data_IF_792353338343
#
_entry.id   IF_792353338343
#
_cell.length_a   1.000
_cell.length_b   1.000
_cell.length_c   1.000
_cell.angle_alpha   90.00
_cell.angle_beta   90.00
_cell.angle_gamma   90.00
#
_symmetry.space_group_name_H-M   'P 1'
#
loop_
_entity.id
_entity.type
_entity.pdbx_description
1 polymer ?
#
# COMPACT_ATOMS: atom_id res chain seq x y z
N UNK A 1 9.87 17.16 -8.00
CA UNK A 1 9.78 15.92 -8.64
C UNK A 1 11.03 15.08 -8.73
N UNK A 2 10.72 13.86 -8.40
CA UNK A 2 11.52 12.78 -7.88
C UNK A 2 12.25 12.46 -8.73
N UNK A 3 13.61 12.26 -9.15
CA UNK A 3 14.38 11.49 -10.50
C UNK A 3 14.12 10.19 -9.68
N UNK A 4 13.62 9.38 -11.16
CA UNK A 4 13.48 8.06 -11.31
C UNK A 4 14.72 7.55 -11.77
N UNK A 5 15.47 6.82 -11.13
CA UNK A 5 16.68 5.65 -10.68
C UNK A 5 15.69 4.56 -11.94
N UNK A 6 16.13 4.30 -13.08
CA UNK A 6 15.99 3.79 -14.20
C UNK A 6 17.22 2.56 -13.82
N UNK A 7 16.34 0.80 -14.08
CA UNK A 7 17.31 -0.06 -14.23
C UNK A 7 18.31 0.29 -15.66
N UNK A 8 19.15 0.52 -16.53
CA UNK A 8 19.85 1.12 -17.57
C UNK A 8 20.00 -0.42 -18.10
N UNK A 9 20.62 -1.46 -17.35
CA UNK A 9 21.05 -2.65 -17.56
C UNK A 9 21.50 -3.65 -16.53
N UNK A 10 21.12 -5.05 -16.91
CA UNK A 10 20.83 -5.95 -15.96
C UNK A 10 22.03 -6.75 -16.59
N UNK A 11 23.23 -6.95 -16.65
CA UNK A 11 24.51 -8.10 -17.18
C UNK A 11 24.63 -9.02 -16.19
N UNK A 12 23.88 -10.07 -17.15
CA UNK A 12 24.33 -12.31 -17.03
C UNK A 12 25.24 -12.18 -17.17
N UNK A 13 26.08 -12.44 -15.80
CA UNK A 13 27.21 -13.01 -15.97
C UNK A 13 27.74 -14.67 -15.78
N UNK A 14 26.09 -15.09 -16.13
CA UNK A 14 26.22 -16.70 -15.23
C UNK A 14 27.13 -17.05 -14.05
N UNK A 15 27.44 -16.26 -12.94
CA UNK A 15 28.23 -16.04 -12.10
C UNK A 15 26.82 -14.91 -11.07
N UNK A 16 25.94 -15.32 -9.95
CA UNK A 16 25.52 -14.62 -9.22
C UNK A 16 26.10 -13.48 -8.72
N UNK A 17 27.25 -13.76 -7.76
CA UNK A 17 28.46 -12.73 -6.96
C UNK A 17 28.98 -11.70 -7.52
N UNK A 18 28.71 -11.80 -9.46
CA UNK A 18 29.20 -10.32 -9.81
C UNK A 18 28.07 -10.08 -11.08
N UNK A 19 27.28 -10.32 -10.92
CA UNK A 19 25.64 -10.25 -11.45
C UNK A 19 25.92 -8.34 -11.58
N UNK A 20 25.87 -7.57 -11.99
CA UNK A 20 25.62 -6.11 -11.97
C UNK A 20 24.51 -5.62 -12.22
N UNK A 21 23.95 -4.21 -11.80
CA UNK A 21 22.70 -3.53 -12.08
C UNK A 21 23.23 -2.22 -12.31
N UNK A 22 23.30 -1.66 -13.11
CA UNK A 22 23.35 -0.62 -13.98
C UNK A 22 22.42 0.35 -13.41
N UNK A 23 22.10 2.11 -12.86
CA UNK A 23 21.15 2.53 -12.47
C UNK A 23 21.67 3.04 -13.07
N UNK A 24 21.03 4.23 -14.06
CA UNK A 24 20.47 5.21 -14.73
C UNK A 24 21.29 6.59 -14.45
N UNK A 25 21.94 7.88 -14.71
CA UNK A 25 21.42 8.89 -14.26
C UNK A 25 20.50 9.37 -13.38
N UNK A 26 20.65 10.34 -12.98
CA UNK A 26 19.29 11.05 -12.04
C UNK A 26 18.66 11.50 -13.04
N UNK A 27 17.36 11.59 -13.79
CA UNK A 27 16.66 12.28 -14.63
C UNK A 27 16.66 13.92 -14.05
N UNK A 28 16.60 14.44 -15.35
CA UNK A 28 16.55 15.91 -15.10
C UNK A 28 15.82 16.82 -14.28
N UNK A 29 15.32 16.04 -13.29
CA UNK A 29 14.10 16.77 -12.20
C UNK A 29 14.16 15.91 -10.94
N UNK A 30 15.50 16.23 -10.51
CA UNK A 30 15.59 15.69 -8.80
C UNK A 30 15.13 16.89 -8.07
N UNK A 31 13.63 16.63 -7.04
CA UNK A 31 12.65 17.35 -6.05
C UNK A 31 13.03 16.58 -5.20
N UNK A 32 14.14 17.52 -3.79
CA UNK A 32 14.35 17.55 -2.57
C UNK A 32 13.53 17.43 -1.43
N UNK A 33 13.31 16.42 -0.91
CA UNK A 33 11.89 16.65 0.13
C UNK A 33 12.55 16.37 1.50
N UNK A 34 12.04 16.65 2.53
CA UNK A 34 12.50 16.99 4.22
C UNK A 34 11.63 16.05 4.65
N UNK A 35 12.01 15.12 5.19
CA UNK A 35 10.90 14.44 6.29
C UNK A 35 11.64 13.54 7.58
N UNK A 36 10.89 13.46 8.62
CA UNK A 36 11.88 12.66 9.70
C UNK A 36 12.26 11.09 9.07
N UNK A 37 10.75 10.48 8.57
CA UNK A 37 11.13 9.57 8.07
C UNK A 37 10.33 9.09 6.56
N UNK A 38 11.86 8.52 5.65
CA UNK A 38 11.51 8.52 4.27
C UNK A 38 11.00 6.78 4.39
N UNK A 39 10.06 6.38 3.80
CA UNK A 39 9.40 5.09 3.28
C UNK A 39 9.73 4.96 1.76
N UNK A 40 10.27 4.07 1.66
CA UNK A 40 10.17 3.64 -0.01
C UNK A 40 9.53 2.25 -0.18
N UNK A 41 8.85 2.60 -1.14
CA UNK A 41 7.96 1.16 -1.15
C UNK A 41 6.77 1.54 -0.77
N UNK A 42 5.27 2.03 -1.24
CA UNK A 42 3.93 2.24 -0.52
C UNK A 42 3.18 0.61 -0.71
N UNK A 43 3.77 -0.86 -0.87
CA UNK A 43 3.48 -1.93 -0.35
C UNK A 43 2.45 -2.09 1.10
N UNK A 44 1.56 -3.27 0.79
CA UNK A 44 0.98 -2.56 2.51
C UNK A 44 1.64 -2.73 3.43
N UNK A 45 2.90 -3.18 3.68
CA UNK A 45 3.92 -2.85 4.76
C UNK A 45 4.16 -1.58 4.97
N UNK A 46 4.80 -1.02 4.10
CA UNK A 46 4.92 0.43 3.71
C UNK A 46 3.99 1.47 4.03
N UNK A 47 3.03 1.58 3.41
CA UNK A 47 1.78 2.33 3.81
C UNK A 47 1.47 1.78 5.48
N UNK A 48 1.44 0.74 5.97
CA UNK A 48 1.22 0.07 7.69
C UNK A 48 2.82 1.35 8.00
N UNK A 49 3.78 1.13 7.65
CA UNK A 49 4.83 1.69 8.39
C UNK A 49 4.81 3.30 8.87
N UNK A 50 4.14 3.58 6.98
CA UNK A 50 4.21 5.36 7.05
C UNK A 50 3.30 5.88 7.93
N UNK A 51 1.54 5.00 7.95
CA UNK A 51 0.74 5.53 8.75
C UNK A 51 1.09 5.52 10.56
N UNK A 52 1.57 4.39 10.58
CA UNK A 52 2.26 4.65 11.87
C UNK A 52 3.03 5.85 12.40
N UNK A 53 4.09 5.87 11.91
CA UNK A 53 5.19 6.75 11.86
C UNK A 53 4.84 8.18 12.14
N UNK A 54 3.51 8.19 10.89
CA UNK A 54 2.81 9.59 10.97
C UNK A 54 1.80 10.16 11.92
N UNK A 55 0.92 8.84 12.42
CA UNK A 55 0.23 8.75 13.57
C UNK A 55 0.97 8.86 15.14
N UNK A 56 2.72 8.49 15.17
CA UNK A 56 3.55 9.40 15.93
C UNK A 56 4.03 10.48 16.02
N UNK A 57 3.71 11.17 14.86
CA UNK A 57 3.63 12.84 15.15
C UNK A 57 4.94 12.98 14.24
N UNK A 58 5.36 11.77 13.60
CA UNK A 58 6.45 12.36 12.52
C UNK A 58 5.55 12.78 11.18
N UNK A 59 6.91 13.59 9.97
CA UNK A 59 6.79 13.78 9.28
C UNK A 59 7.44 12.68 8.21
N UNK A 60 6.17 12.09 7.52
CA UNK A 60 6.60 10.90 6.68
C UNK A 60 6.37 11.10 4.90
N UNK A 61 7.88 10.62 4.52
CA UNK A 61 7.47 10.67 3.25
C UNK A 61 7.12 9.22 2.58
N UNK A 62 5.83 8.87 1.69
CA UNK A 62 6.00 7.57 1.23
C UNK A 62 6.31 7.57 -0.24
N UNK A 63 6.89 7.37 -0.77
CA UNK A 63 7.63 6.58 -2.01
C UNK A 63 6.66 5.66 -2.76
N UNK A 64 5.92 5.64 -3.81
CA UNK A 64 5.33 4.51 -4.30
C UNK A 64 5.76 4.90 -5.94
N UNK A 65 6.14 3.21 -6.17
CA UNK A 65 6.78 3.41 -8.10
C UNK A 65 5.96 3.35 -9.29
N UNK A 66 4.05 2.68 -8.73
CA UNK A 66 3.21 2.64 -9.37
C UNK A 66 2.47 3.83 -9.02
N UNK A 67 0.86 3.60 -9.54
CA UNK A 67 0.02 4.52 -9.36
C UNK A 67 -0.50 4.58 -8.20
N UNK A 68 -0.92 3.08 -7.51
CA UNK A 68 -1.28 2.86 -6.22
C UNK A 68 -0.55 2.32 -5.08
N UNK A 69 -0.96 2.70 -3.76
CA UNK A 69 -0.48 2.43 -2.66
C UNK A 69 -1.18 0.82 -2.13
N UNK A 70 -0.70 -0.09 -1.91
CA UNK A 70 -1.29 -0.73 -1.11
C UNK A 70 -0.31 -2.20 -1.60
N UNK A 71 0.60 -2.34 -2.67
CA UNK A 71 1.12 -3.27 -3.51
C UNK A 71 0.18 -4.56 -4.01
N UNK A 72 0.49 -5.87 -3.38
CA UNK A 72 -0.29 -6.53 -3.05
C UNK A 72 -1.85 -6.78 -3.54
N UNK A 73 -2.47 -6.00 -2.33
CA UNK A 73 -3.81 -5.86 -2.51
C UNK A 73 -4.51 -4.75 -3.54
N UNK A 74 -3.45 -4.42 -3.97
CA UNK A 74 -4.17 -2.99 -4.94
C UNK A 74 -3.38 -3.65 -6.57
N UNK A 75 -2.21 -2.57 -6.58
CA UNK A 75 -1.35 -2.72 -8.04
C UNK A 75 -1.39 -4.12 -8.73
N UNK A 76 -0.45 -4.74 -7.60
CA UNK A 76 -0.39 -6.18 -8.04
C UNK A 76 -1.55 -6.89 -8.61
N UNK A 77 -2.81 -6.66 -8.05
CA UNK A 77 -4.10 -7.92 -8.85
C UNK A 77 -4.42 -8.76 -7.92
N UNK A 78 -3.67 -8.85 -6.67
CA UNK A 78 -4.24 -10.20 -5.92
C UNK A 78 -5.25 -9.07 -4.96
N UNK A 79 -6.73 -9.46 -4.96
CA UNK A 79 -7.58 -9.07 -4.07
C UNK A 79 -8.27 -9.83 -3.15
N UNK A 80 -6.82 -10.22 -2.39
CA UNK A 80 -7.18 -11.71 -1.35
C UNK A 80 -6.62 -11.36 -0.57
N UNK A 81 -6.89 -11.32 0.61
CA UNK A 81 -5.94 -10.79 2.01
C UNK A 81 -5.09 -12.29 2.10
N UNK A 82 -3.78 -12.63 2.11
CA UNK A 82 -3.61 -13.84 2.68
C UNK A 82 -3.43 -13.76 4.28
N UNK A 83 -4.73 -14.52 4.89
CA UNK A 83 -5.25 -14.36 6.59
C UNK A 83 -5.15 -15.55 6.78
N UNK A 84 -5.15 -15.55 8.15
CA UNK A 84 -5.14 -17.01 9.10
C UNK A 84 -6.61 -17.33 9.17
N UNK A 85 -7.13 -18.71 9.22
CA UNK A 85 -8.57 -18.97 9.75
C UNK A 85 -9.44 -17.96 11.14
N UNK A 86 -8.37 -17.60 11.80
CA UNK A 86 -9.00 -17.31 12.93
C UNK A 86 -9.08 -15.57 12.89
N UNK A 87 -8.70 -14.55 11.87
CA UNK A 87 -8.82 -13.19 11.43
C UNK A 87 -9.92 -12.56 11.70
N UNK A 88 -11.18 -13.04 11.51
CA UNK A 88 -12.46 -12.80 12.05
C UNK A 88 -12.51 -12.14 14.05
N UNK A 89 -11.82 -12.85 14.15
CA UNK A 89 -11.92 -12.82 16.27
C UNK A 89 -10.48 -12.29 16.49
N UNK A 90 -8.92 -12.18 16.35
CA UNK A 90 -7.95 -11.91 16.61
C UNK A 90 -6.48 -12.18 15.61
N UNK A 91 -5.70 -11.57 15.82
CA UNK A 91 -3.80 -11.92 15.03
C UNK A 91 -4.01 -10.87 14.43
N UNK A 92 -5.02 -9.51 14.27
CA UNK A 92 -4.87 -8.49 13.15
C UNK A 92 -4.52 -7.20 13.98
N UNK A 93 -3.75 -6.60 13.99
CA UNK A 93 -3.48 -5.14 14.58
C UNK A 93 -4.86 -4.22 14.67
N UNK A 94 -5.27 -3.34 15.30
CA UNK A 94 -6.39 -2.37 15.05
C UNK A 94 -6.47 -1.83 13.40
N UNK A 95 -4.76 -1.32 13.00
CA UNK A 95 -5.27 -0.54 11.57
C UNK A 95 -5.68 -1.33 10.40
N UNK A 96 -5.36 -2.65 10.80
CA UNK A 96 -5.35 -3.81 10.03
C UNK A 96 -6.74 -4.17 9.80
N UNK A 97 -7.53 -4.12 10.66
CA UNK A 97 -9.55 -4.31 11.52
C UNK A 97 -9.80 -3.10 10.93
N UNK A 98 -9.28 -1.69 10.95
CA UNK A 98 -9.75 -0.69 10.46
C UNK A 98 -9.70 -0.69 8.88
N UNK A 99 -8.84 -1.36 8.13
CA UNK A 99 -8.34 -1.28 6.70
C UNK A 99 -9.81 -2.38 6.21
N UNK A 100 -9.61 -3.05 7.02
CA UNK A 100 -11.10 -4.52 6.63
C UNK A 100 -12.16 -4.02 6.78
N UNK A 101 -12.72 -3.33 8.13
CA UNK A 101 -14.47 -2.46 7.99
C UNK A 101 -14.21 -1.45 7.23
N UNK A 102 -13.37 -0.85 6.25
CA UNK A 102 -13.09 0.38 5.49
C UNK A 102 -13.88 -0.32 3.79
N UNK A 103 -13.05 -1.70 3.97
CA UNK A 103 -12.97 -1.86 2.46
C UNK A 103 -14.93 -2.92 2.88
N UNK A 104 -15.13 -3.77 3.82
CA UNK A 104 -16.50 -4.07 4.33
C UNK A 104 -17.93 -2.90 3.93
N UNK A 105 -17.48 -1.67 4.70
CA UNK A 105 -18.63 -0.81 4.47
C UNK A 105 -18.54 0.01 3.16
N UNK A 106 -18.35 -0.32 2.36
CA UNK A 106 -17.63 0.00 0.50
C UNK A 106 -19.07 -0.85 0.34
N UNK A 107 -18.99 -2.11 0.46
CA UNK A 107 -20.00 -3.61 -0.52
C UNK A 107 -21.37 -3.33 1.02
N UNK A 108 -21.52 -3.53 2.17
CA UNK A 108 -22.49 -2.77 2.51
C UNK A 108 -23.39 -1.51 2.07
N UNK A 109 -22.78 -0.72 1.18
CA UNK A 109 -23.94 0.09 0.94
C UNK A 109 -24.08 -0.30 -0.39
N UNK A 110 -23.70 -0.80 -0.95
CA UNK A 110 -24.05 -1.59 -2.41
C UNK A 110 -25.37 -2.66 -2.43
N UNK A 111 -24.94 -2.97 -1.30
CA UNK A 111 -26.11 -3.95 -0.95
C UNK A 111 -27.08 -4.43 0.33
N UNK A 112 -27.77 -4.34 -0.06
CA UNK A 112 -28.56 -4.85 1.49
C UNK A 112 -28.69 -6.34 2.04
N UNK A 113 -28.08 -6.82 1.30
CA UNK A 113 -27.83 -8.24 1.45
C UNK A 113 -26.50 -8.49 2.47
N UNK A 114 -25.67 -7.67 1.89
CA UNK A 114 -24.21 -7.73 2.24
C UNK A 114 -24.19 -6.57 4.00
N UNK A 115 -24.81 -5.66 3.82
CA UNK A 115 -25.17 -5.18 4.87
C UNK A 115 -25.96 -5.53 5.90
N UNK A 116 -26.68 -7.09 5.78
CA UNK A 116 -26.91 -7.52 6.95
C UNK A 116 -25.84 -8.97 7.22
N UNK A 117 -25.11 -8.96 6.86
CA UNK A 117 -23.96 -9.92 7.14
C UNK A 117 -22.91 -9.01 8.05
N UNK A 118 -22.44 -9.87 9.11
CA UNK A 118 -21.25 -9.58 9.97
C UNK A 118 -20.32 -9.39 9.33
N UNK A 119 -19.80 -10.29 8.54
CA UNK A 119 -18.24 -10.62 7.66
C UNK A 119 -18.71 -10.45 6.70
N UNK A 120 -18.90 -9.73 5.38
CA UNK A 120 -19.62 -10.09 4.28
C UNK A 120 -17.89 -10.28 3.74
N UNK A 121 -18.33 -11.22 2.72
CA UNK A 121 -17.52 -11.80 1.85
C UNK A 121 -17.55 -11.26 0.40
N UNK A 122 -17.19 -9.95 -0.17
CA UNK A 122 -18.14 -9.90 -1.12
C UNK A 122 -17.95 -10.53 -2.68
N UNK A 123 -16.11 -11.02 -2.51
CA UNK A 123 -16.01 -11.85 -3.86
C UNK A 123 -15.93 -13.51 -3.56
N UNK A 124 -16.72 -14.15 -2.67
CA UNK A 124 -16.64 -15.35 -1.93
C UNK A 124 -15.81 -16.18 -1.88
N UNK A 125 -14.74 -15.64 -1.97
CA UNK A 125 -13.33 -16.44 -1.71
C UNK A 125 -13.34 -17.61 -0.88
N UNK A 126 -12.66 -18.66 -0.85
CA UNK A 126 -12.61 -19.74 -0.66
C UNK A 126 -11.39 -19.98 0.70
N UNK A 127 -10.41 -18.80 0.09
CA UNK A 127 -9.01 -18.45 0.25
C UNK A 127 -9.22 -17.58 1.56
N UNK A 128 -9.73 -16.61 1.24
CA UNK A 128 -9.74 -15.85 2.54
C UNK A 128 -11.11 -15.79 2.80
N UNK A 129 -11.36 -14.59 4.13
CA UNK A 129 -12.33 -14.43 4.85
C UNK A 129 -12.55 -13.42 3.73
N UNK A 130 -12.15 -12.11 3.47
CA UNK A 130 -12.16 -10.91 2.30
C UNK A 130 -11.58 -11.06 1.32
N UNK A 131 -12.54 -10.78 0.27
CA UNK A 131 -12.14 -10.66 -1.03
C UNK A 131 -12.94 -9.30 -1.70
N UNK A 132 -12.47 -8.54 -3.04
CA UNK A 132 -12.96 -7.34 -2.87
C UNK A 132 -12.36 -6.73 -4.31
N UNK A 133 -12.84 -5.83 -4.58
CA UNK A 133 -12.17 -5.20 -6.17
C UNK A 133 -10.72 -4.17 -5.48
N UNK A 134 -9.52 -4.39 -5.79
CA UNK A 134 -8.40 -4.10 -5.68
C UNK A 134 -8.51 -2.22 -5.99
N UNK A 135 -9.33 -1.45 -6.41
CA UNK A 135 -9.68 0.15 -6.26
C UNK A 135 -10.48 0.36 -4.95
N UNK A 136 -11.05 -0.54 -4.27
CA UNK A 136 -11.93 -0.82 -2.95
C UNK A 136 -10.89 -0.51 -1.64
N UNK A 137 -9.76 -0.76 -1.97
CA UNK A 137 -8.62 -0.95 -1.10
C UNK A 137 -7.77 0.07 -1.04
N UNK A 138 -7.70 0.70 -2.38
CA UNK A 138 -6.83 2.12 -3.01
C UNK A 138 -7.62 2.96 -2.06
N UNK A 139 -8.91 2.92 -2.43
CA UNK A 139 -9.89 4.32 -2.26
C UNK A 139 -10.18 4.18 -0.08
N UNK A 140 -9.80 2.83 0.31
CA UNK A 140 -9.95 2.64 1.73
C UNK A 140 -8.92 2.94 2.17
N UNK A 141 -7.68 2.43 2.11
CA UNK A 141 -6.03 2.84 2.36
C UNK A 141 -5.71 5.10 1.97
N UNK A 142 -6.18 5.36 0.93
CA UNK A 142 -6.33 6.66 1.08
C UNK A 142 -7.05 7.93 1.91
N UNK A 143 -8.39 6.84 2.48
CA UNK A 143 -9.41 7.27 3.21
C UNK A 143 -8.08 7.21 4.69
N UNK A 144 -7.71 5.88 5.13
CA UNK A 144 -7.27 6.10 6.14
C UNK A 144 -5.96 7.23 6.07
N UNK A 145 -5.25 7.09 5.13
CA UNK A 145 -4.20 8.20 4.94
C UNK A 145 -4.54 9.98 4.92
N UNK A 146 -5.41 10.20 4.45
CA UNK A 146 -6.54 11.52 4.30
C UNK A 146 -6.10 12.42 5.62
N UNK A 147 -6.64 12.04 6.78
CA UNK A 147 -6.70 13.16 7.95
C UNK A 147 -4.75 13.43 7.98
N UNK A 148 -4.09 12.38 8.21
CA UNK A 148 -2.64 12.84 8.10
C UNK A 148 -2.05 13.82 6.99
N UNK A 149 -2.44 13.32 5.53
CA UNK A 149 -1.84 14.31 4.85
C UNK A 149 -2.67 15.91 4.70
N UNK A 150 -3.69 16.30 4.97
CA UNK A 150 -4.44 16.96 5.37
C UNK A 150 -3.58 17.64 6.76
N UNK A 151 -3.05 17.10 7.30
CA UNK A 151 -2.45 17.46 8.49
C UNK A 151 -0.58 17.98 8.22
N UNK A 152 -0.20 17.47 7.38
CA UNK A 152 1.22 17.63 6.79
C UNK A 152 2.22 17.13 7.01
N UNK A 153 1.50 15.62 8.23
CA UNK A 153 2.33 14.43 8.34
C UNK A 153 2.81 13.43 7.64
N UNK A 154 2.07 13.38 6.29
CA UNK A 154 1.94 12.41 5.39
C UNK A 154 2.08 13.23 4.27
N UNK A 155 3.17 12.64 3.55
CA UNK A 155 3.47 12.85 1.62
C UNK A 155 3.29 11.57 1.24
N UNK A 156 2.63 11.40 0.13
CA UNK A 156 2.59 10.20 -0.66
C UNK A 156 2.72 10.57 -1.93
N UNK A 157 3.82 10.03 -2.77
CA UNK A 157 4.43 10.29 -3.85
C UNK A 157 4.57 8.80 -4.61
N UNK A 158 3.44 8.65 -5.70
CA UNK A 158 3.39 7.88 -6.17
C UNK A 158 4.37 8.18 -7.64
N UNK A 159 4.21 7.43 -8.65
CA UNK A 159 4.90 6.87 -9.68
C UNK A 159 6.63 7.37 -9.26
N UNK A 160 7.35 7.40 -8.49
CA UNK A 160 8.24 7.84 -7.60
C UNK A 160 8.96 6.54 -7.04
N UNK A 161 10.55 6.80 -7.32
CA UNK A 161 12.02 5.78 -6.88
C UNK A 161 12.36 6.59 -6.20
N UNK A 162 13.10 6.23 -5.05
CA UNK A 162 14.25 6.76 -4.23
C UNK A 162 15.43 6.64 -4.94
#
# INVERSE_FOLDING_TARGET
MTALLDVMAVRATGDPGIAVIECGAPGPRVEETRCDVLVVGGGTGGIAAALAAARAGRRVCLLEETDWIGGQLTAQGVSALDEHEHIERFGGTRSYYALREAIRAHYRRLSPALAAEPHPNPGRCWVTRLAFEPRVAVDALHSMAQPLVDSGRLSILTRTKA
#
